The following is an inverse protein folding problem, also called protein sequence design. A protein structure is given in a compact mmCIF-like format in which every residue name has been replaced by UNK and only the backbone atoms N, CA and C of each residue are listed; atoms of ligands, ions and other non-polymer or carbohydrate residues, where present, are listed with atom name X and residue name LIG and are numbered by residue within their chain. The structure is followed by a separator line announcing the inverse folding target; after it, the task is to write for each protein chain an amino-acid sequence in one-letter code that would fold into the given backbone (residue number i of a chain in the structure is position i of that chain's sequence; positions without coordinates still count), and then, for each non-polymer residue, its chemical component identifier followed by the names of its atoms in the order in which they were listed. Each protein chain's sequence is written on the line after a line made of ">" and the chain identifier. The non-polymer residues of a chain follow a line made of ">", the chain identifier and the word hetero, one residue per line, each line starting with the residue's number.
data_IF_816775017390
#
_entry.id   IF_816775017390
#
_cell.length_a   1.000
_cell.length_b   1.000
_cell.length_c   1.000
_cell.angle_alpha   90.00
_cell.angle_beta   90.00
_cell.angle_gamma   90.00
#
_symmetry.space_group_name_H-M   'P 1'
#
loop_
_entity.id
_entity.type
_entity.pdbx_description
1 polymer ?
#
# COMPACT_ATOMS: atom_id res chain seq x y z
N UNK A 1 25.69 -18.33 4.71
CA UNK A 1 25.53 -17.60 3.78
C UNK A 1 24.60 -17.50 2.69
N UNK A 2 25.24 -18.21 1.96
CA UNK A 2 24.77 -18.24 0.38
C UNK A 2 23.61 -18.74 0.08
N UNK A 3 22.90 -19.61 0.77
CA UNK A 3 21.72 -20.08 0.99
C UNK A 3 20.64 -18.65 1.24
N UNK A 4 20.95 -17.51 1.91
CA UNK A 4 20.07 -16.41 2.55
C UNK A 4 20.58 -15.69 1.12
N UNK A 5 21.61 -15.48 0.32
CA UNK A 5 22.36 -14.38 -0.67
C UNK A 5 20.84 -15.17 -1.71
N UNK A 6 20.85 -16.18 -1.87
CA UNK A 6 19.95 -16.89 -2.87
C UNK A 6 18.38 -16.58 -2.34
N UNK A 7 17.96 -15.35 -1.67
CA UNK A 7 16.21 -15.43 -1.84
C UNK A 7 16.30 -14.23 -2.27
N UNK A 8 17.26 -13.63 -2.52
CA UNK A 8 17.37 -11.88 -2.55
C UNK A 8 18.14 -12.23 -4.52
N UNK A 9 18.33 -12.90 -5.27
CA UNK A 9 18.88 -12.82 -6.22
C UNK A 9 19.37 -11.41 -7.22
N UNK A 10 18.59 -10.62 -6.80
CA UNK A 10 18.87 -9.44 -7.56
C UNK A 10 19.53 -7.73 -6.70
N UNK A 11 20.00 -8.59 -5.67
CA UNK A 11 20.34 -7.86 -4.83
C UNK A 11 22.01 -8.23 -4.51
N UNK A 12 22.87 -7.91 -4.54
CA UNK A 12 24.10 -8.11 -3.59
C UNK A 12 24.23 -7.46 -2.64
N UNK A 13 24.03 -8.98 -1.32
CA UNK A 13 24.12 -8.48 -0.45
C UNK A 13 25.69 -8.74 0.43
N UNK A 14 26.14 -7.12 1.22
CA UNK A 14 27.01 -7.29 1.59
C UNK A 14 27.28 -8.08 3.33
N UNK A 15 28.37 -9.50 3.34
CA UNK A 15 28.01 -10.63 4.39
C UNK A 15 28.59 -9.89 5.37
N UNK A 16 29.61 -9.01 5.47
CA UNK A 16 30.14 -8.66 7.14
C UNK A 16 28.93 -7.80 7.91
N UNK A 17 28.10 -7.13 6.75
CA UNK A 17 26.68 -6.38 7.80
C UNK A 17 26.07 -7.69 8.56
N UNK A 18 26.21 -8.65 8.06
CA UNK A 18 25.51 -9.62 8.82
C UNK A 18 26.26 -10.65 10.42
N UNK A 19 27.51 -10.69 9.96
CA UNK A 19 28.05 -11.58 10.35
C UNK A 19 28.65 -10.86 11.53
N UNK A 20 28.65 -11.94 13.07
CA UNK A 20 29.06 -11.38 13.75
C UNK A 20 29.31 -12.89 15.27
N UNK A 21 30.33 -12.91 15.44
CA UNK A 21 31.53 -13.67 15.91
C UNK A 21 31.07 -15.47 15.10
N UNK A 22 31.25 -14.89 14.45
CA UNK A 22 31.26 -16.46 13.11
C UNK A 22 29.78 -16.66 12.45
N UNK A 23 28.82 -15.75 13.62
CA UNK A 23 27.59 -16.52 12.87
C UNK A 23 26.80 -15.49 12.15
N UNK A 24 26.11 -15.85 10.66
CA UNK A 24 25.10 -14.88 10.50
C UNK A 24 23.76 -14.41 11.52
N UNK A 25 23.91 -13.15 11.77
CA UNK A 25 22.37 -12.86 11.84
C UNK A 25 21.69 -11.98 11.13
N UNK A 26 20.53 -12.37 10.43
CA UNK A 26 19.81 -12.26 9.77
C UNK A 26 18.61 -11.01 10.25
N UNK A 27 18.10 -10.27 9.13
CA UNK A 27 17.12 -9.58 9.36
C UNK A 27 16.15 -9.97 9.78
N UNK A 28 15.52 -9.05 11.48
CA UNK A 28 14.58 -9.66 12.33
C UNK A 28 13.94 -8.12 12.85
N UNK A 29 12.49 -8.59 12.92
CA UNK A 29 11.85 -7.19 13.65
C UNK A 29 10.89 -6.41 12.75
N UNK A 30 10.48 -5.69 13.66
CA UNK A 30 10.27 -4.00 12.57
C UNK A 30 10.88 -3.53 12.09
N UNK A 31 11.90 -3.49 13.00
CA UNK A 31 13.43 -2.51 12.26
C UNK A 31 14.17 -2.96 10.99
N UNK A 32 13.68 -4.76 11.12
CA UNK A 32 14.86 -5.78 10.21
C UNK A 32 16.32 -5.27 10.68
N UNK A 33 16.41 -5.43 11.45
CA UNK A 33 17.68 -5.56 12.15
C UNK A 33 18.51 -6.50 11.89
N UNK A 34 19.45 -6.38 10.93
CA UNK A 34 20.67 -7.49 10.90
C UNK A 34 22.04 -7.41 11.72
N UNK A 35 23.02 -8.37 11.39
CA UNK A 35 24.20 -8.46 12.19
C UNK A 35 23.96 -7.67 13.68
N UNK A 36 24.91 -7.07 14.00
CA UNK A 36 25.12 -7.13 15.32
C UNK A 36 23.62 -6.36 16.14
N UNK A 37 22.90 -5.59 15.72
CA UNK A 37 21.89 -5.15 15.75
C UNK A 37 20.54 -6.44 16.22
N UNK A 38 20.98 -7.36 15.20
CA UNK A 38 20.04 -7.89 15.39
C UNK A 38 20.47 -9.17 16.48
N UNK A 39 21.63 -9.11 17.00
CA UNK A 39 22.02 -10.12 18.01
C UNK A 39 21.61 -9.42 19.17
N UNK A 40 21.87 -7.84 19.35
CA UNK A 40 21.36 -6.90 20.57
C UNK A 40 19.83 -6.87 20.57
N UNK A 41 19.11 -7.35 19.73
CA UNK A 41 17.71 -7.45 20.34
C UNK A 41 17.27 -8.53 20.95
N UNK A 42 17.71 -10.20 20.52
CA UNK A 42 17.80 -11.17 20.80
C UNK A 42 18.03 -11.30 22.17
N UNK A 43 19.38 -10.49 22.76
CA UNK A 43 19.96 -10.60 24.00
C UNK A 43 19.01 -9.25 24.69
N UNK A 44 18.69 -8.50 24.47
CA UNK A 44 17.35 -7.61 25.25
C UNK A 44 16.38 -8.39 25.32
N UNK A 45 15.72 -8.90 24.65
CA UNK A 45 14.81 -9.64 25.26
C UNK A 45 14.63 -10.81 25.74
N UNK A 46 15.92 -11.28 25.77
CA UNK A 46 16.43 -12.34 26.19
C UNK A 46 16.29 -11.92 27.99
N UNK A 47 17.25 -10.89 28.11
CA UNK A 47 17.43 -10.25 29.17
C UNK A 47 16.02 -9.70 30.19
N UNK A 48 15.37 -8.82 29.42
CA UNK A 48 13.84 -9.09 29.79
C UNK A 48 12.76 -9.87 29.79
N UNK A 49 13.04 -11.33 29.69
CA UNK A 49 12.46 -12.05 30.06
C UNK A 49 11.08 -12.01 28.53
N UNK A 50 11.33 -11.33 27.52
CA UNK A 50 10.42 -11.14 26.63
C UNK A 50 10.35 -11.59 25.39
N UNK A 51 9.42 -12.14 24.29
CA UNK A 51 9.50 -12.59 23.15
C UNK A 51 9.56 -11.21 22.61
N UNK A 52 10.99 -11.97 21.64
CA UNK A 52 11.94 -11.51 20.55
C UNK A 52 10.96 -10.31 19.29
N UNK A 53 8.83 -11.04 19.23
CA UNK A 53 8.53 -10.79 18.52
C UNK A 53 7.41 -9.93 19.19
N UNK A 54 7.76 -9.56 20.22
CA UNK A 54 6.21 -9.45 21.03
C UNK A 54 6.60 -7.61 20.84
N UNK A 55 5.57 -6.62 20.24
CA UNK A 55 5.66 -5.23 20.61
C UNK A 55 6.38 -4.50 21.64
N UNK A 56 6.30 -4.87 23.22
CA UNK A 56 7.18 -4.66 23.71
C UNK A 56 8.38 -4.64 23.94
N UNK A 57 9.13 -6.14 23.30
CA UNK A 57 10.74 -6.15 23.27
C UNK A 57 11.09 -5.62 21.92
N UNK A 58 10.26 -5.39 20.92
CA UNK A 58 10.93 -4.23 19.69
C UNK A 58 10.63 -3.08 19.81
N UNK A 59 9.62 -2.36 20.63
CA UNK A 59 9.51 -1.09 21.05
C UNK A 59 10.24 -0.96 21.92
N UNK A 60 10.16 -1.48 22.73
CA UNK A 60 11.75 -1.28 24.07
C UNK A 60 13.43 -1.28 23.24
N UNK A 61 13.53 -2.17 22.14
CA UNK A 61 14.81 -2.11 21.99
C UNK A 61 14.84 -0.87 21.32
N UNK A 62 14.56 -0.64 20.59
CA UNK A 62 14.33 0.73 20.09
C UNK A 62 14.33 1.73 20.71
N UNK A 63 14.05 1.92 22.12
CA UNK A 63 13.76 3.08 23.17
C UNK A 63 14.98 2.76 23.46
N UNK A 64 15.96 1.69 24.18
CA UNK A 64 16.59 1.67 25.07
C UNK A 64 17.63 0.67 25.17
N UNK A 65 17.03 -0.67 24.13
CA UNK A 65 18.38 -1.32 24.03
C UNK A 65 19.22 -1.27 22.50
N UNK A 66 18.80 -0.86 21.79
CA UNK A 66 19.70 -0.11 20.14
C UNK A 66 21.04 0.54 20.99
N UNK A 67 22.21 0.77 19.39
CA UNK A 67 23.04 1.94 20.03
C UNK A 67 22.78 3.16 20.36
N UNK A 68 23.55 3.86 21.33
CA UNK A 68 23.27 4.98 21.89
C UNK A 68 22.73 6.63 20.43
N UNK A 69 23.47 5.81 18.73
CA UNK A 69 23.49 6.81 18.19
C UNK A 69 21.63 6.48 17.51
N UNK A 70 21.23 5.37 17.57
CA UNK A 70 20.11 5.06 17.09
C UNK A 70 18.73 4.99 17.97
N UNK A 71 19.06 5.33 19.36
CA UNK A 71 18.33 5.18 20.36
C UNK A 71 17.95 7.10 19.93
N UNK A 72 19.16 7.79 19.94
CA UNK A 72 18.95 9.22 19.99
C UNK A 72 17.94 9.78 18.92
N UNK A 73 18.71 9.62 17.58
CA UNK A 73 17.91 8.66 16.33
C UNK A 73 16.37 8.97 16.96
N UNK A 74 15.61 7.65 16.94
CA UNK A 74 14.30 7.17 17.09
C UNK A 74 13.80 8.49 18.30
N UNK A 75 14.00 8.49 19.07
CA UNK A 75 13.74 9.94 20.13
C UNK A 75 13.54 10.85 19.59
N UNK A 76 14.32 11.35 19.34
CA UNK A 76 14.44 13.11 18.26
C UNK A 76 12.91 13.02 17.30
N UNK A 77 12.90 11.56 16.69
CA UNK A 77 11.51 11.37 15.93
C UNK A 77 10.54 11.65 16.08
N UNK A 78 10.40 10.36 17.12
CA UNK A 78 8.77 10.06 17.81
C UNK A 78 8.94 11.44 18.86
N UNK A 79 9.53 12.16 19.20
CA UNK A 79 9.02 12.92 20.19
C UNK A 79 9.08 14.63 19.30
N UNK A 80 9.65 14.48 17.92
CA UNK A 80 9.32 15.67 17.26
C UNK A 80 7.79 16.30 16.62
N UNK A 81 7.95 17.79 16.61
CA UNK A 81 6.65 18.47 16.21
C UNK A 81 6.65 18.53 14.48
N UNK A 82 7.57 18.13 13.97
CA UNK A 82 7.60 18.62 12.83
C UNK A 82 7.02 17.78 11.62
N UNK A 83 6.99 17.71 10.46
CA UNK A 83 6.18 17.43 9.22
C UNK A 83 6.06 16.30 9.36
N UNK A 84 5.86 15.36 8.78
CA UNK A 84 5.28 13.83 8.41
C UNK A 84 6.26 13.72 7.58
N UNK A 85 6.39 14.47 6.41
CA UNK A 85 7.63 14.18 5.14
C UNK A 85 8.81 14.52 6.37
N UNK A 86 9.38 15.52 6.37
CA UNK A 86 9.97 15.49 7.36
C UNK A 86 11.08 14.84 8.05
N UNK A 87 9.84 14.12 8.88
CA UNK A 87 10.46 12.74 9.99
C UNK A 87 10.31 11.73 9.20
N UNK A 88 9.79 11.38 8.60
CA UNK A 88 10.03 10.48 7.20
C UNK A 88 11.12 10.38 6.35
N UNK A 89 11.76 11.20 5.84
CA UNK A 89 13.08 11.34 5.38
C UNK A 89 14.13 11.05 6.74
N UNK A 90 13.92 12.01 7.88
CA UNK A 90 14.98 12.18 8.74
C UNK A 90 15.21 9.94 8.78
N UNK A 91 14.15 9.57 9.29
CA UNK A 91 14.17 8.16 9.76
C UNK A 91 14.62 7.49 8.61
N UNK A 92 14.36 7.45 7.31
CA UNK A 92 15.17 6.88 6.16
C UNK A 92 16.40 7.30 6.43
N UNK A 93 16.89 8.34 6.10
CA UNK A 93 18.72 8.72 6.49
C UNK A 93 19.02 8.21 7.59
N UNK A 94 18.57 8.86 8.52
CA UNK A 94 19.19 8.72 9.73
C UNK A 94 19.24 7.66 10.60
N UNK A 95 17.87 6.65 10.31
CA UNK A 95 17.72 5.50 11.31
C UNK A 95 17.79 4.45 10.30
N UNK A 96 17.29 4.35 9.30
CA UNK A 96 17.56 3.14 8.26
C UNK A 96 19.12 3.70 7.41
N UNK A 97 19.36 4.66 7.08
CA UNK A 97 20.80 4.46 6.53
C UNK A 97 20.57 4.54 4.54
N UNK A 98 19.49 4.61 4.57
CA UNK A 98 18.79 4.73 3.23
C UNK A 98 18.40 5.79 2.17
N UNK A 99 19.46 6.42 2.33
CA UNK A 99 18.89 8.11 1.80
C UNK A 99 18.24 8.15 0.35
N UNK A 100 16.80 8.55 -0.22
CA UNK A 100 16.42 8.56 -1.30
C UNK A 100 15.41 7.35 -1.66
N UNK A 101 15.45 6.00 -0.74
CA UNK A 101 14.70 4.95 -1.67
C UNK A 101 13.65 4.95 -0.93
N UNK A 102 12.78 5.41 -2.41
CA UNK A 102 11.05 5.45 -2.25
C UNK A 102 10.79 6.62 -1.56
N UNK A 103 10.93 7.73 -1.43
CA UNK A 103 11.30 8.63 -0.33
C UNK A 103 9.88 8.76 -0.20
N UNK A 104 9.46 9.67 -1.38
CA UNK A 104 8.05 9.91 -1.82
C UNK A 104 6.98 8.91 -1.45
N UNK A 105 6.87 7.45 -1.83
CA UNK A 105 6.23 7.06 -1.28
C UNK A 105 6.08 6.47 0.17
N UNK A 106 7.12 6.22 0.77
CA UNK A 106 7.56 6.16 1.62
C UNK A 106 6.48 7.65 2.98
N UNK A 107 6.85 8.50 2.49
CA UNK A 107 6.29 9.83 3.16
C UNK A 107 4.58 10.03 2.87
N UNK A 108 4.04 9.26 1.53
CA UNK A 108 2.39 8.92 1.53
C UNK A 108 2.48 8.02 2.23
N UNK A 109 2.89 6.98 2.78
CA UNK A 109 2.21 6.22 3.44
C UNK A 109 2.19 6.20 4.56
N UNK A 110 4.15 7.30 4.96
CA UNK A 110 3.54 7.73 6.79
C UNK A 110 2.26 8.78 7.05
N UNK A 111 2.13 9.60 6.18
CA UNK A 111 0.60 10.51 6.25
C UNK A 111 -0.21 9.95 6.21
N UNK A 112 -0.75 8.75 5.86
CA UNK A 112 -1.97 8.09 5.45
C UNK A 112 -1.73 7.00 7.15
N UNK A 113 -0.75 6.06 7.53
CA UNK A 113 -0.55 6.26 9.02
C UNK A 113 -0.96 6.76 10.15
N UNK A 114 -0.28 8.23 9.67
CA UNK A 114 -0.54 9.33 11.09
C UNK A 114 -2.12 10.16 10.73
N UNK A 115 -2.83 10.15 9.77
CA UNK A 115 -4.43 9.98 9.70
C UNK A 115 -4.72 9.15 10.37
N UNK A 116 -4.83 7.65 9.80
CA UNK A 116 -5.48 6.55 10.65
C UNK A 116 -5.42 6.56 11.94
N UNK A 117 -3.99 6.73 12.33
CA UNK A 117 -3.70 6.62 13.72
C UNK A 117 -4.43 7.67 14.48
N UNK A 118 -4.68 9.01 13.75
CA UNK A 118 -5.12 10.58 14.43
C UNK A 118 -6.60 10.27 14.99
N UNK A 119 -7.69 10.11 13.36
CA UNK A 119 -8.92 10.09 13.79
C UNK A 119 -9.41 8.72 13.64
N UNK A 120 -8.45 7.20 14.29
CA UNK A 120 -9.22 6.10 14.59
C UNK A 120 -10.62 5.56 13.65
N UNK A 121 -10.62 6.28 12.38
CA UNK A 121 -11.12 5.90 11.24
C UNK A 121 -9.99 6.85 9.97
N UNK A 122 -10.26 6.14 8.46
CA UNK A 122 -8.91 6.19 8.05
C UNK A 122 -8.06 4.96 7.70
N UNK A 123 -7.36 5.20 6.44
CA UNK A 123 -6.36 3.56 5.87
C UNK A 123 -5.20 4.41 5.44
N UNK A 124 -4.31 3.77 5.44
CA UNK A 124 -3.02 3.43 5.46
C UNK A 124 -2.66 3.40 3.96
N UNK A 125 -3.82 3.60 3.05
CA UNK A 125 -3.72 3.21 1.33
C UNK A 125 -2.70 1.87 1.39
N UNK A 126 -2.86 0.67 2.34
CA UNK A 126 -2.16 -0.28 2.48
C UNK A 126 -3.15 -1.17 1.37
N UNK A 127 -3.03 -1.91 0.35
CA UNK A 127 -3.36 -2.67 -0.05
C UNK A 127 -3.53 -4.00 0.16
N UNK A 128 -4.54 -4.35 0.77
CA UNK A 128 -4.79 -6.06 1.15
C UNK A 128 -5.04 -6.71 0.21
N UNK A 129 -4.62 -8.11 0.35
CA UNK A 129 -5.31 -8.91 -0.98
C UNK A 129 -6.33 -9.51 -0.54
N UNK A 130 -6.88 -9.75 0.21
CA UNK A 130 -8.65 -9.82 1.40
C UNK A 130 -9.40 -8.54 1.00
N UNK A 131 -10.64 -8.86 1.24
CA UNK A 131 -11.63 -7.89 1.52
C UNK A 131 -11.67 -7.49 2.83
N UNK A 132 -11.55 -6.21 3.61
CA UNK A 132 -11.30 -6.33 4.98
C UNK A 132 -12.47 -6.35 5.35
N UNK A 133 -12.46 -7.43 6.55
CA UNK A 133 -13.61 -8.10 7.31
C UNK A 133 -14.40 -7.26 7.72
N UNK A 134 -14.39 -5.22 8.20
CA UNK A 134 -15.38 -4.79 8.65
C UNK A 134 -16.24 -4.82 7.02
N UNK A 135 -15.94 -4.80 6.21
CA UNK A 135 -16.82 -4.67 4.63
C UNK A 135 -17.53 -5.60 4.39
N UNK A 136 -16.93 -6.89 4.40
CA UNK A 136 -17.72 -8.30 3.73
C UNK A 136 -18.98 -8.42 3.54
N UNK A 137 -19.67 -7.93 4.50
CA UNK A 137 -21.18 -8.04 4.74
C UNK A 137 -21.64 -6.66 4.27
N UNK A 138 -21.34 -5.84 3.80
CA UNK A 138 -21.86 -4.49 3.79
C UNK A 138 -21.46 -4.27 2.12
N UNK A 139 -21.30 -5.24 1.07
CA UNK A 139 -20.57 -4.14 -0.88
C UNK A 139 -22.13 -4.63 -1.18
N UNK A 140 -23.15 -3.61 -1.48
CA UNK A 140 -23.89 -3.24 -2.20
C UNK A 140 -23.93 -4.33 -3.26
N UNK A 141 -23.08 -4.69 -4.50
CA UNK A 141 -22.92 -5.87 -5.38
C UNK A 141 -22.41 -7.22 -5.01
N UNK A 142 -22.24 -7.40 -3.81
CA UNK A 142 -21.39 -8.49 -3.26
C UNK A 142 -20.15 -8.29 -4.02
N UNK A 143 -19.38 -9.57 -3.60
CA UNK A 143 -17.98 -9.34 -3.97
C UNK A 143 -17.33 -9.48 -5.59
N UNK A 144 -16.55 -9.46 -6.27
CA UNK A 144 -15.77 -9.75 -7.22
C UNK A 144 -15.76 -11.17 -7.74
N UNK A 145 -16.62 -11.53 -9.10
CA UNK A 145 -16.91 -12.93 -9.09
C UNK A 145 -15.27 -13.52 -9.06
N UNK A 146 -14.99 -14.79 -9.88
CA UNK A 146 -14.16 -15.52 -10.39
C UNK A 146 -14.01 -15.17 -12.35
N UNK A 147 -15.39 -14.71 -12.49
CA UNK A 147 -15.66 -14.09 -14.15
C UNK A 147 -14.65 -13.15 -13.87
N UNK A 148 -14.42 -12.08 -13.27
CA UNK A 148 -14.23 -10.83 -13.28
C UNK A 148 -12.98 -10.68 -12.56
N UNK A 149 -11.71 -11.73 -12.13
CA UNK A 149 -11.01 -11.44 -11.66
C UNK A 149 -9.89 -12.74 -12.68
N UNK A 150 -10.28 -13.64 -12.37
CA UNK A 150 -9.29 -14.99 -12.79
C UNK A 150 -8.87 -14.58 -14.12
N UNK A 151 -7.33 -15.23 -14.92
CA UNK A 151 -6.67 -15.29 -15.60
C UNK A 151 -7.51 -16.78 -16.59
N UNK A 152 -7.68 -15.92 -17.88
CA UNK A 152 -8.66 -16.93 -19.10
C UNK A 152 -10.25 -16.62 -18.59
N UNK A 153 -10.82 -16.24 -18.06
CA UNK A 153 -12.38 -15.81 -17.66
C UNK A 153 -12.23 -14.08 -18.59
N UNK A 154 -13.75 -13.59 -18.00
CA UNK A 154 -14.14 -11.98 -18.38
C UNK A 154 -15.21 -11.78 -18.74
N UNK A 155 -15.89 -10.65 -19.05
CA UNK A 155 -16.79 -10.13 -19.98
C UNK A 155 -16.18 -9.81 -21.26
N UNK A 156 -17.28 -10.08 -22.60
CA UNK A 156 -17.36 -10.29 -23.94
C UNK A 156 -17.39 -8.56 -23.96
N UNK A 157 -16.92 -8.05 -25.04
CA UNK A 157 -16.26 -6.89 -25.65
C UNK A 157 -15.38 -6.09 -24.64
N UNK A 158 -14.72 -6.67 -23.68
CA UNK A 158 -13.37 -5.80 -22.67
C UNK A 158 -12.19 -6.24 -24.06
N UNK A 159 -12.06 -4.75 -23.91
CA UNK A 159 -10.90 -4.18 -25.10
C UNK A 159 -9.78 -4.27 -24.14
N UNK A 160 -9.63 -4.16 -22.96
CA UNK A 160 -8.60 -3.49 -22.07
C UNK A 160 -7.25 -4.51 -21.80
N UNK A 161 -5.88 -4.72 -22.16
CA UNK A 161 -5.17 -5.62 -21.29
C UNK A 161 -5.43 -6.28 -20.46
N UNK A 162 -5.49 -7.90 -20.81
CA UNK A 162 -6.32 -8.84 -19.02
C UNK A 162 -4.80 -8.66 -18.15
N UNK A 163 -5.83 -9.03 -17.48
CA UNK A 163 -4.67 -8.69 -15.47
C UNK A 163 -4.65 -7.10 -15.05
N UNK A 164 -4.95 -5.97 -16.20
CA UNK A 164 -4.67 -4.73 -15.51
C UNK A 164 -6.10 -4.25 -15.22
N UNK A 165 -5.85 -3.37 -14.35
CA UNK A 165 -6.68 -2.03 -13.54
C UNK A 165 -7.97 -1.80 -14.49
N UNK A 166 -7.43 -1.58 -15.43
CA UNK A 166 -8.65 -1.14 -16.48
C UNK A 166 -9.72 -2.27 -16.70
N UNK A 167 -8.82 -3.42 -17.14
CA UNK A 167 -9.60 -4.43 -17.45
C UNK A 167 -10.44 -5.23 -16.49
N UNK A 168 -9.86 -5.28 -15.06
CA UNK A 168 -10.32 -5.73 -14.01
C UNK A 168 -11.78 -4.29 -13.92
N UNK A 169 -11.93 -3.58 -14.16
CA UNK A 169 -13.01 -2.25 -13.66
C UNK A 169 -14.15 -2.44 -14.93
N UNK A 170 -13.41 -2.69 -16.08
CA UNK A 170 -14.95 -3.09 -17.02
C UNK A 170 -15.67 -4.47 -16.69
N UNK A 171 -14.57 -5.47 -15.90
CA UNK A 171 -15.25 -6.60 -15.84
C UNK A 171 -16.31 -6.36 -15.11
N UNK A 172 -15.63 -5.97 -13.62
CA UNK A 172 -17.00 -5.31 -12.25
C UNK A 172 -17.98 -4.61 -12.82
N UNK A 173 -17.62 -3.63 -13.82
CA UNK A 173 -18.88 -3.15 -14.32
C UNK A 173 -20.26 -4.55 -14.97
N UNK A 174 -19.56 -4.69 -15.71
CA UNK A 174 -20.19 -5.95 -16.20
C UNK A 174 -21.01 -7.05 -15.40
N UNK A 175 -20.14 -7.28 -14.27
CA UNK A 175 -20.23 -8.09 -13.74
C UNK A 175 -22.11 -7.74 -12.74
N UNK A 176 -22.28 -6.55 -12.72
CA UNK A 176 -23.53 -5.65 -12.05
C UNK A 176 -24.30 -5.38 -12.67
N UNK A 177 -24.03 -6.18 -14.59
CA UNK A 177 -24.90 -5.19 -15.05
C UNK A 177 -25.14 -4.41 -15.56
N UNK A 178 -23.75 -3.11 -15.43
CA UNK A 178 -23.72 -1.98 -16.11
C UNK A 178 -22.45 -2.04 -17.23
N UNK A 179 -22.83 -1.53 -18.43
CA UNK A 179 -21.63 -1.35 -19.79
C UNK A 179 -20.80 -0.03 -19.85
N UNK A 180 -19.50 -0.32 -19.68
CA UNK A 180 -18.22 0.25 -19.92
C UNK A 180 -18.03 0.82 -21.47
N UNK A 181 -17.75 1.72 -21.69
CA UNK A 181 -17.09 1.80 -22.82
C UNK A 181 -15.81 1.15 -22.85
N UNK A 182 -15.50 0.48 -23.84
CA UNK A 182 -14.37 -0.25 -24.00
C UNK A 182 -12.92 0.07 -24.39
N UNK A 183 -13.09 1.52 -24.80
CA UNK A 183 -12.10 2.23 -25.37
C UNK A 183 -11.96 3.42 -24.79
N UNK A 184 -11.85 3.95 -23.51
CA UNK A 184 -11.26 5.02 -23.07
C UNK A 184 -10.24 5.08 -22.60
N UNK A 185 -9.14 4.28 -23.19
CA UNK A 185 -7.56 4.27 -22.89
C UNK A 185 -6.99 3.94 -21.87
N UNK A 186 -6.33 4.42 -20.97
CA UNK A 186 -5.21 3.86 -20.26
C UNK A 186 -5.94 4.53 -18.40
N UNK A 187 -5.83 4.04 -17.13
CA UNK A 187 -6.48 4.52 -16.11
C UNK A 187 -6.49 6.00 -16.11
N UNK A 188 -5.20 6.84 -16.21
CA UNK A 188 -5.73 8.49 -15.79
C UNK A 188 -6.49 8.96 -17.31
N UNK A 189 -6.21 8.32 -18.51
CA UNK A 189 -7.30 8.56 -19.80
C UNK A 189 -8.77 9.09 -19.42
N UNK A 190 -9.46 7.95 -18.66
CA UNK A 190 -10.63 8.06 -18.06
C UNK A 190 -11.28 9.19 -17.88
N UNK A 191 -10.89 9.66 -17.24
CA UNK A 191 -11.23 11.33 -16.71
C UNK A 191 -11.79 12.27 -18.05
N UNK A 192 -10.59 11.93 -19.24
CA UNK A 192 -10.99 13.05 -20.17
C UNK A 192 -12.03 12.55 -20.95
N UNK A 193 -11.84 10.69 -21.61
CA UNK A 193 -12.37 10.45 -22.41
C UNK A 193 -13.79 10.12 -22.09
N UNK A 194 -14.05 9.65 -21.21
CA UNK A 194 -15.52 9.37 -20.47
C UNK A 194 -16.54 10.16 -20.25
N UNK A 195 -16.44 11.80 -20.63
CA UNK A 195 -17.55 12.79 -20.88
C UNK A 195 -17.67 12.68 -21.75
N UNK A 196 -16.92 12.37 -22.79
CA UNK A 196 -17.01 11.84 -24.68
C UNK A 196 -18.14 10.39 -25.10
N UNK A 197 -18.22 10.00 -24.06
CA UNK A 197 -19.00 8.93 -23.96
C UNK A 197 -20.42 8.90 -23.48
N UNK A 198 -20.52 10.36 -22.48
CA UNK A 198 -22.07 10.69 -21.57
C UNK A 198 -21.85 10.03 -20.73
N UNK A 199 -20.58 9.95 -19.68
CA UNK A 199 -20.46 9.45 -18.41
C UNK A 199 -19.84 10.88 -17.56
N UNK A 200 -20.43 11.28 -16.13
CA UNK A 200 -20.20 12.08 -15.30
C UNK A 200 -18.61 11.95 -14.79
N UNK A 201 -18.41 13.18 -14.73
CA UNK A 201 -16.91 12.76 -13.50
C UNK A 201 -17.06 13.64 -12.44
N UNK A 202 -16.99 13.22 -11.15
CA UNK A 202 -17.03 14.56 -10.10
C UNK A 202 -16.01 13.74 -9.15
N UNK A 203 -15.70 14.58 -8.36
CA UNK A 203 -14.31 14.40 -7.23
C UNK A 203 -15.14 13.48 -5.58
N UNK A 204 -16.42 13.64 -5.76
CA UNK A 204 -17.38 13.03 -4.93
C UNK A 204 -17.27 11.60 -4.81
N UNK A 205 -16.66 10.89 -3.79
CA UNK A 205 -17.43 9.52 -3.29
C UNK A 205 -18.90 8.74 -3.50
N UNK A 206 -18.73 7.71 -5.03
CA UNK A 206 -19.94 7.39 -5.18
C UNK A 206 -19.89 5.46 -5.38
N UNK A 207 -21.03 4.66 -4.69
CA UNK A 207 -20.95 3.50 -4.53
C UNK A 207 -21.15 3.20 -6.12
N UNK A 208 -20.28 1.92 -6.72
CA UNK A 208 -20.41 1.81 -8.13
C UNK A 208 -20.19 2.69 -9.26
N UNK A 209 -18.92 3.23 -8.89
CA UNK A 209 -18.20 3.98 -9.86
C UNK A 209 -17.03 3.79 -10.23
N UNK A 210 -16.20 4.15 -11.35
CA UNK A 210 -15.00 4.06 -11.35
C UNK A 210 -14.03 5.00 -10.98
N UNK A 211 -12.89 4.46 -10.08
CA UNK A 211 -12.23 5.55 -9.20
C UNK A 211 -10.94 5.71 -10.17
N UNK A 212 -10.57 6.66 -10.73
CA UNK A 212 -9.84 7.02 -11.30
C UNK A 212 -8.33 7.75 -10.39
N UNK A 213 -7.38 7.18 -10.63
CA UNK A 213 -6.16 8.20 -9.36
C UNK A 213 -5.03 8.78 -11.02
N UNK A 214 -4.85 9.67 -10.87
CA UNK A 214 -4.39 10.84 -11.24
C UNK A 214 -2.81 9.67 -10.85
N UNK A 215 -1.69 10.21 -12.43
CA UNK A 215 -0.36 9.80 -12.36
C UNK A 215 0.55 9.97 -10.93
N UNK A 216 0.52 9.27 -10.15
CA UNK A 216 1.46 9.50 -8.94
C UNK A 216 0.63 9.60 -7.96
N UNK A 217 -0.82 9.58 -8.23
CA UNK A 217 -1.94 9.97 -6.90
C UNK A 217 -1.86 8.37 -6.06
N UNK A 218 -1.91 8.38 -4.76
CA UNK A 218 -2.22 7.52 -3.84
C UNK A 218 -1.55 6.24 -4.39
N UNK A 219 -0.42 6.09 -4.59
CA UNK A 219 0.47 5.30 -5.11
C UNK A 219 -0.01 4.26 -6.31
N UNK A 220 -0.44 5.40 -7.64
CA UNK A 220 -1.18 5.11 -8.51
C UNK A 220 0.35 4.96 -9.89
N UNK A 221 0.23 4.55 -10.73
CA UNK A 221 1.85 4.58 -11.93
C UNK A 221 1.79 6.12 -12.43
N UNK A 222 3.37 6.62 -12.21
CA UNK A 222 2.95 8.13 -12.42
C UNK A 222 3.53 8.10 -13.95
N UNK A 223 3.38 7.06 -14.77
CA UNK A 223 2.56 7.44 -16.26
C UNK A 223 0.92 7.37 -16.66
N UNK A 224 0.46 6.35 -15.95
CA UNK A 224 -0.40 5.69 -16.13
C UNK A 224 -2.35 5.58 -15.34
N UNK A 225 -1.62 6.32 -14.50
CA UNK A 225 -2.63 6.37 -13.27
C UNK A 225 -2.82 5.00 -12.53
N UNK A 226 -4.04 5.32 -11.70
CA UNK A 226 -4.53 3.65 -11.60
C UNK A 226 -6.47 3.61 -11.93
N UNK A 227 -6.73 3.10 -12.21
CA UNK A 227 -8.79 2.88 -11.96
C UNK A 227 -9.14 1.44 -11.07
N UNK A 228 -9.71 1.77 -10.03
CA UNK A 228 -10.38 0.62 -9.38
C UNK A 228 -11.98 1.07 -9.21
N UNK A 229 -12.75 0.14 -9.11
CA UNK A 229 -13.95 0.56 -8.52
C UNK A 229 -14.41 1.03 -7.20
N UNK A 230 -15.49 1.45 -7.04
CA UNK A 230 -15.90 2.15 -5.53
C UNK A 230 -16.80 1.20 -4.97
N UNK A 231 -16.63 0.35 -4.02
CA UNK A 231 -17.20 -0.99 -3.38
C UNK A 231 -18.26 -0.37 -2.35
N UNK A 232 -17.74 0.77 -1.45
CA UNK A 232 -18.48 1.23 -0.29
C UNK A 232 -17.96 2.41 -0.23
N UNK A 233 -19.03 3.64 0.46
CA UNK A 233 -18.49 4.32 0.64
C UNK A 233 -19.17 4.82 2.43
N UNK A 234 -18.07 5.47 3.25
CA UNK A 234 -18.31 5.19 5.00
C UNK A 234 -18.85 6.23 5.28
N UNK A 235 -19.61 7.07 6.29
CA UNK A 235 -20.56 8.10 6.61
C UNK A 235 -19.26 9.31 6.66
N UNK A 236 -17.70 8.72 7.34
CA UNK A 236 -17.32 9.74 7.29
C UNK A 236 -16.90 10.25 5.94
N UNK A 237 -16.81 10.06 4.67
CA UNK A 237 -16.68 10.10 3.31
C UNK A 237 -15.46 9.37 2.90
N UNK A 238 -14.86 8.58 3.60
CA UNK A 238 -13.96 7.32 3.25
C UNK A 238 -14.80 6.92 2.60
N UNK A 239 -13.92 6.05 1.47
CA UNK A 239 -14.52 4.59 0.54
C UNK A 239 -13.27 3.64 0.41
N UNK A 240 -14.16 2.29 0.39
CA UNK A 240 -13.56 1.50 -0.20
C UNK A 240 -13.67 1.20 -1.33
N UNK A 241 -11.93 0.57 -1.90
CA UNK A 241 -12.20 0.36 -3.68
C UNK A 241 -11.50 -1.17 -3.62
N UNK A 242 -12.31 -1.89 -4.54
CA UNK A 242 -11.92 -2.91 -5.51
C UNK A 242 -10.93 -2.53 -6.44
N UNK A 243 -9.39 -3.28 -6.50
CA UNK A 243 -8.63 -2.97 -7.87
C UNK A 243 -7.80 -4.03 -8.36
N UNK A 244 -7.35 -3.92 -9.32
CA UNK A 244 -6.29 -5.20 -9.43
C UNK A 244 -5.07 -4.49 -10.04
N UNK A 245 -3.94 -5.18 -9.95
CA UNK A 245 -2.19 -4.92 -10.69
C UNK A 245 -2.01 -3.24 -9.87
N UNK A 246 -2.46 -3.62 -8.45
CA UNK A 246 -1.13 -2.98 -7.91
C UNK A 246 -0.26 -3.57 -7.60
N UNK A 247 -0.21 -5.33 -7.06
CA UNK A 247 0.81 -5.91 -6.60
C UNK A 247 1.43 -6.69 -7.57
N UNK A 248 1.26 -6.58 -9.08
CA UNK A 248 1.13 -7.12 -10.28
C UNK A 248 0.06 -7.69 -10.84
N UNK A 249 0.42 -8.20 -12.22
CA UNK A 249 -0.90 -8.63 -13.04
C UNK A 249 -1.75 -10.22 -12.68
N UNK A 250 -3.06 -9.53 -12.51
CA UNK A 250 -4.06 -10.26 -11.96
C UNK A 250 -4.07 -9.99 -10.37
N UNK A 251 -3.06 -9.78 -9.62
CA UNK A 251 -3.39 -9.05 -8.26
C UNK A 251 -4.19 -8.53 -8.08
N UNK A 252 -5.64 -8.77 -7.29
CA UNK A 252 -7.12 -8.49 -6.71
C UNK A 252 -5.97 -7.63 -5.23
N UNK A 253 -6.25 -6.54 -4.87
CA UNK A 253 -5.98 -5.50 -4.03
C UNK A 253 -7.21 -4.69 -3.60
N UNK A 254 -7.52 -4.55 -2.42
CA UNK A 254 -8.18 -3.73 -1.97
C UNK A 254 -7.75 -2.58 -0.64
N UNK A 255 -8.20 -1.22 -0.80
CA UNK A 255 -8.21 0.04 -0.14
C UNK A 255 -9.23 0.75 0.06
N UNK A 256 -9.00 1.13 1.70
CA UNK A 256 -10.07 2.28 1.99
C UNK A 256 -9.35 3.27 1.81
N UNK A 257 -10.07 4.54 1.22
CA UNK A 257 -9.47 6.03 0.91
C UNK A 257 -9.79 7.31 1.42
N UNK A 258 -9.24 8.29 1.48
CA UNK A 258 -10.02 9.50 1.40
C UNK A 258 -10.24 9.90 0.28
N UNK A 259 -10.81 11.20 0.41
CA UNK A 259 -11.19 11.81 -1.04
C UNK A 259 -9.62 13.17 -0.88
N UNK A 260 -9.25 13.07 -2.17
CA UNK A 260 -7.93 14.17 -2.07
C UNK A 260 -7.78 14.50 -3.98
N UNK A 261 -7.30 15.83 -3.79
CA UNK A 261 -7.07 16.15 -5.17
C UNK A 261 -6.39 14.88 -6.10
N UNK A 262 -6.47 14.70 -7.54
CA UNK A 262 -6.36 14.00 -8.51
C UNK A 262 -6.87 12.21 -8.09
N UNK A 263 -7.86 12.68 -7.08
CA UNK A 263 -8.93 11.01 -7.46
C UNK A 263 -9.93 11.99 -7.55
N UNK A 264 -11.01 11.40 -9.20
CA UNK A 264 -11.77 11.35 -9.31
C UNK A 264 -13.03 9.89 -9.57
N UNK A 265 -14.31 10.19 -9.47
CA UNK A 265 -15.01 9.25 -9.41
C UNK A 265 -15.91 9.46 -11.38
N UNK A 266 -16.14 8.31 -11.95
CA UNK A 266 -16.80 8.16 -13.40
C UNK A 266 -18.14 7.38 -12.87
N UNK A 267 -18.84 7.88 -12.79
CA UNK A 267 -20.04 7.52 -12.66
C UNK A 267 -20.96 6.91 -14.63
N UNK A 268 -20.68 5.62 -14.86
CA UNK A 268 -21.65 5.45 -16.05
C UNK A 268 -22.87 5.80 -16.29
N UNK A 269 -23.00 5.65 -17.61
CA UNK A 269 -24.89 6.50 -17.95
C UNK A 269 -25.91 4.70 -17.50
#
# INVERSE_FOLDING_TARGET
>A
WSAFQALYPNLSLIEEGYLVNGLHYIGIGIGQWTGGRSLALYEYAKAHNLDIWSAEAQIGFLLDGDSPYYRTIFRQIVTSNDKVETLTERFLVDWLGVPGNKLLERQNAAKQWLTFIKSGSGSTGASSTTVPAEYKDKLPYGLPSDQAVLQGQGYPGNAYALGNCTWYVYNRFAQIGVSIYPYLGDAANWVYTAPGQGYTVTSKPQVGTAVVFAPGVAGSHTTYGHVAFCEYVNADGTFLVSEMNMKGEYSMTWRVLSPQQGIYFINPK
#
